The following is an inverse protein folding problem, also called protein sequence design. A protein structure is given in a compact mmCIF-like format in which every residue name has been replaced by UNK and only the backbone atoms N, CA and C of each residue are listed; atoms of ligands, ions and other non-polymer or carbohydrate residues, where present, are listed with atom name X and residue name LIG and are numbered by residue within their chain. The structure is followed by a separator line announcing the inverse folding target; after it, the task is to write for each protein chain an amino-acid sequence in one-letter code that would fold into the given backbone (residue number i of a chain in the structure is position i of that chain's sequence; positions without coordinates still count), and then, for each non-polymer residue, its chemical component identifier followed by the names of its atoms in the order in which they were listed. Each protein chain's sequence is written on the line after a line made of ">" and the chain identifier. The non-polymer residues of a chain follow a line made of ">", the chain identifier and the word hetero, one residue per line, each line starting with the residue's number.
data_IF_941156681079
#
_entry.id   IF_941156681079
#
_cell.length_a   1.000
_cell.length_b   1.000
_cell.length_c   1.000
_cell.angle_alpha   90.00
_cell.angle_beta   90.00
_cell.angle_gamma   90.00
#
_symmetry.space_group_name_H-M   'P 1'
#
loop_
_entity.id
_entity.type
_entity.pdbx_description
1 polymer ?
#
# COMPACT_ATOMS: atom_id res chain seq x y z
N UNK A 1 11.94 4.32 6.98
CA UNK A 1 12.53 2.93 7.14
C UNK A 1 13.45 2.95 7.99
N UNK A 2 14.99 3.55 7.55
CA UNK A 2 15.73 4.18 8.66
C UNK A 2 15.40 3.44 9.91
N UNK A 3 14.43 3.98 10.81
CA UNK A 3 13.66 3.77 12.10
C UNK A 3 13.30 2.28 12.37
N UNK A 4 13.19 1.72 11.41
CA UNK A 4 12.38 0.65 11.49
C UNK A 4 13.57 -0.30 11.28
N UNK A 5 14.44 -0.51 10.33
CA UNK A 5 15.42 -1.23 10.20
C UNK A 5 16.62 -0.21 10.24
N UNK A 6 17.99 -1.55 10.58
CA UNK A 6 19.32 -0.83 11.03
C UNK A 6 19.40 -0.35 9.56
N UNK A 7 20.19 0.67 9.55
CA UNK A 7 21.38 1.58 8.56
C UNK A 7 22.59 2.15 8.99
N UNK A 8 23.12 0.80 8.47
CA UNK A 8 25.06 0.46 8.84
C UNK A 8 25.19 1.55 8.06
N UNK A 9 26.31 1.95 8.39
CA UNK A 9 27.84 3.36 7.42
C UNK A 9 27.98 2.57 6.24
N UNK A 10 28.36 0.95 6.03
CA UNK A 10 28.55 0.41 4.80
C UNK A 10 27.50 -0.52 4.72
N UNK A 11 27.45 -0.74 3.02
CA UNK A 11 26.76 -1.94 2.37
C UNK A 11 26.61 -3.08 3.08
N UNK A 12 28.04 -3.95 2.90
CA UNK A 12 28.12 -5.15 3.40
C UNK A 12 27.49 -5.97 4.97
N UNK A 13 27.26 -4.42 5.71
CA UNK A 13 27.05 -4.63 7.40
C UNK A 13 25.53 -5.33 7.41
N UNK A 14 24.93 -4.49 6.32
CA UNK A 14 23.45 -4.75 6.38
C UNK A 14 22.85 -6.50 6.50
N UNK A 15 22.56 -6.47 7.55
CA UNK A 15 22.08 -8.07 8.09
C UNK A 15 20.24 -8.23 7.94
N UNK A 16 19.71 -7.23 7.66
CA UNK A 16 18.25 -7.61 7.01
C UNK A 16 18.02 -7.36 6.33
N UNK A 17 18.68 -7.60 5.34
CA UNK A 17 18.95 -6.92 3.31
C UNK A 17 17.75 -7.96 3.41
N UNK A 18 17.34 -9.09 3.11
CA UNK A 18 16.01 -9.71 2.71
C UNK A 18 15.04 -9.25 2.81
N UNK A 19 14.51 -9.24 4.10
CA UNK A 19 13.33 -8.65 4.94
C UNK A 19 13.17 -7.11 4.45
N UNK A 20 14.13 -6.23 4.67
CA UNK A 20 14.17 -4.88 4.13
C UNK A 20 12.98 -5.09 2.67
N UNK A 21 13.88 -5.60 1.81
CA UNK A 21 13.04 -6.02 -0.04
C UNK A 21 12.43 -6.02 0.01
N UNK A 22 11.80 -7.54 0.96
CA UNK A 22 10.31 -8.05 0.85
C UNK A 22 8.81 -6.80 1.58
N UNK A 23 9.88 -6.45 2.71
CA UNK A 23 9.00 -6.08 3.26
C UNK A 23 8.23 -4.74 2.29
N UNK A 24 9.66 -3.85 1.55
CA UNK A 24 9.23 -2.72 0.79
C UNK A 24 8.13 -2.98 -0.61
N UNK A 25 8.65 -3.99 -1.12
CA UNK A 25 8.03 -4.47 -2.17
C UNK A 25 6.71 -4.77 -2.16
N UNK A 26 6.43 -5.75 -1.33
CA UNK A 26 5.57 -6.51 -0.61
C UNK A 26 4.69 -5.05 -0.60
N UNK A 27 4.85 -4.55 0.24
CA UNK A 27 4.21 -2.99 0.66
C UNK A 27 3.88 -1.80 -0.16
N UNK A 28 4.83 -1.58 -1.34
CA UNK A 28 4.65 -1.30 -2.23
C UNK A 28 3.75 -1.56 -3.73
N UNK A 29 4.07 -3.19 -3.42
CA UNK A 29 2.80 -3.60 -4.47
C UNK A 29 1.30 -3.74 -3.83
N UNK A 30 1.26 -4.14 -2.55
CA UNK A 30 0.25 -3.43 -1.87
C UNK A 30 -1.21 -2.47 -2.28
N UNK A 31 0.20 -1.40 -1.90
CA UNK A 31 -0.05 -0.07 -1.82
C UNK A 31 -1.03 0.32 -3.66
N UNK A 32 -0.45 -0.59 -4.60
CA UNK A 32 -0.22 -0.23 -5.93
C UNK A 32 -1.20 -0.42 -6.79
N UNK A 33 -1.67 -1.67 -5.72
CA UNK A 33 -2.95 -2.89 -5.85
C UNK A 33 -4.59 -1.93 -5.41
N UNK A 34 -3.62 -1.41 -4.14
CA UNK A 34 -4.87 -0.79 -3.77
C UNK A 34 -5.62 0.92 -4.60
N UNK A 35 -4.41 1.19 -4.83
CA UNK A 35 -4.43 2.30 -5.87
C UNK A 35 -5.47 2.39 -7.12
N UNK A 36 -5.26 0.75 -7.69
CA UNK A 36 -5.73 0.28 -9.15
C UNK A 36 -7.03 0.05 -8.31
N UNK A 37 -7.64 -0.26 -7.11
CA UNK A 37 -9.29 -0.27 -7.16
C UNK A 37 -9.88 1.26 -6.87
N UNK A 38 -9.00 2.17 -6.73
CA UNK A 38 -9.99 3.39 -6.94
C UNK A 38 -10.49 3.76 -8.26
N UNK A 39 -9.63 2.86 -9.04
CA UNK A 39 -10.37 2.99 -10.47
C UNK A 39 -11.42 2.05 -10.86
N UNK A 40 -11.30 0.88 -10.51
CA UNK A 40 -11.69 -0.53 -10.81
C UNK A 40 -13.20 -0.55 -10.09
N UNK A 41 -13.06 -0.09 -8.68
CA UNK A 41 -14.63 -0.07 -8.37
C UNK A 41 -15.80 1.15 -8.62
N UNK A 42 -15.42 2.03 -9.20
CA UNK A 42 -16.55 2.76 -9.96
C UNK A 42 -16.51 2.33 -11.25
N UNK A 43 -15.58 1.93 -12.23
CA UNK A 43 -15.62 1.19 -13.34
C UNK A 43 -16.77 -0.14 -13.08
N UNK A 44 -16.67 -0.71 -12.12
CA UNK A 44 -17.62 -1.58 -12.11
C UNK A 44 -19.01 -1.21 -11.98
N UNK A 45 -19.41 -0.28 -11.08
CA UNK A 45 -20.35 0.15 -11.33
C UNK A 45 -21.17 0.60 -12.01
N UNK A 46 -20.35 1.29 -12.66
CA UNK A 46 -20.63 1.88 -14.04
C UNK A 46 -21.27 0.46 -14.71
N UNK A 47 -20.18 -0.44 -15.28
CA UNK A 47 -20.62 -1.36 -15.45
C UNK A 47 -22.11 -2.13 -15.41
N UNK A 48 -22.36 -2.09 -14.12
CA UNK A 48 -23.66 -2.69 -13.22
C UNK A 48 -24.83 -1.74 -13.17
N UNK A 49 -23.87 0.06 -13.49
CA UNK A 49 -25.47 0.40 -13.54
C UNK A 49 -26.07 0.29 -15.27
N UNK A 50 -25.14 -0.05 -16.46
CA UNK A 50 -25.81 -0.21 -17.15
C UNK A 50 -26.24 -1.59 -17.60
N UNK A 51 -25.99 -2.61 -16.84
CA UNK A 51 -26.24 -3.68 -17.58
C UNK A 51 -27.48 -4.16 -15.99
N UNK A 52 -27.50 -3.49 -14.95
CA UNK A 52 -28.45 -4.24 -14.25
C UNK A 52 -28.89 -2.77 -13.02
N UNK A 53 -28.93 -1.78 -13.52
CA UNK A 53 -29.76 -0.76 -13.20
C UNK A 53 -29.46 -0.45 -11.86
N UNK A 54 -28.15 -0.61 -11.44
CA UNK A 54 -27.83 -0.11 -10.05
C UNK A 54 -27.32 1.52 -9.80
N UNK A 55 -28.05 1.67 -8.79
CA UNK A 55 -28.08 3.40 -8.44
C UNK A 55 -26.73 3.39 -8.44
N UNK A 56 -26.01 4.46 -8.84
CA UNK A 56 -24.63 5.20 -8.27
C UNK A 56 -25.11 6.26 -7.39
N UNK A 57 -24.59 5.35 -5.45
CA UNK A 57 -24.90 5.91 -4.50
C UNK A 57 -23.75 5.37 -3.59
N UNK A 58 -23.40 6.43 -2.66
CA UNK A 58 -22.23 5.84 -1.14
C UNK A 58 -22.36 4.45 -0.82
N UNK A 59 -23.91 3.97 -1.01
CA UNK A 59 -24.41 2.37 -0.13
C UNK A 59 -23.94 1.39 -1.15
N UNK A 60 -23.70 2.21 -2.49
CA UNK A 60 -23.13 0.63 -3.37
C UNK A 60 -21.74 1.25 -4.31
N UNK A 61 -21.31 2.23 -3.80
CA UNK A 61 -20.21 2.04 -3.97
C UNK A 61 -18.90 2.14 -3.06
N UNK A 62 -19.20 2.25 -1.69
CA UNK A 62 -18.22 1.97 -0.53
C UNK A 62 -18.03 0.73 -0.63
N UNK A 63 -18.82 -0.34 -0.46
CA UNK A 63 -18.87 -1.90 -0.48
C UNK A 63 -18.18 -2.32 -1.41
N UNK A 64 -18.08 -1.56 -2.82
CA UNK A 64 -17.43 -2.28 -4.24
C UNK A 64 -15.94 -1.29 -3.47
N UNK A 65 -15.71 -0.26 -3.32
CA UNK A 65 -14.77 0.42 -2.87
C UNK A 65 -13.73 -0.73 -1.61
N UNK A 66 -14.34 -1.24 -0.87
CA UNK A 66 -13.79 -1.76 0.40
C UNK A 66 -13.24 -3.34 -0.52
N UNK A 67 -14.27 -3.65 -1.29
CA UNK A 67 -14.31 -5.19 -1.84
C UNK A 67 -12.72 -5.00 -2.97
N UNK A 68 -13.04 -4.20 -3.75
CA UNK A 68 -11.79 -3.96 -4.74
C UNK A 68 -10.43 -3.71 -3.74
N UNK A 69 -10.43 -3.19 -3.34
CA UNK A 69 -9.14 -2.01 -2.55
C UNK A 69 -8.36 -3.50 -1.36
N UNK A 70 -9.54 -4.46 -1.04
CA UNK A 70 -9.16 -5.53 -0.47
C UNK A 70 -8.47 -7.02 -0.83
N UNK A 71 -9.02 -6.85 -2.70
CA UNK A 71 -8.41 -7.60 -3.44
C UNK A 71 -7.16 -7.08 -4.16
N UNK A 72 -6.99 -5.81 -4.22
CA UNK A 72 -5.94 -5.37 -4.32
C UNK A 72 -4.99 -5.12 -3.87
N UNK A 73 -4.85 -5.16 -2.19
CA UNK A 73 -3.95 -4.99 -1.12
C UNK A 73 -3.55 -7.01 -1.70
N UNK A 74 -4.42 -7.55 -1.58
CA UNK A 74 -3.85 -9.15 -1.54
C UNK A 74 -2.95 -9.68 -2.57
N UNK A 75 -3.70 -9.16 -3.41
CA UNK A 75 -2.94 -9.52 -5.22
C UNK A 75 -1.59 -8.63 -5.43
N UNK A 76 -1.87 -7.38 -5.06
CA UNK A 76 -0.54 -6.76 -5.07
C UNK A 76 0.80 -6.93 -4.37
N UNK A 77 0.22 -7.28 -2.70
CA UNK A 77 1.04 -7.90 -1.68
C UNK A 77 1.83 -9.20 -2.44
N UNK A 78 1.15 -9.98 -2.81
CA UNK A 78 1.50 -11.43 -3.74
C UNK A 78 2.62 -10.67 -4.65
N UNK A 79 2.14 -10.54 -5.63
CA UNK A 79 2.97 -9.79 -7.03
C UNK A 79 4.31 -9.47 -5.98
N UNK A 80 3.68 -8.24 -5.43
CA UNK A 80 5.55 -7.86 -4.81
C UNK A 80 6.56 -8.69 -4.10
N UNK A 81 6.00 -9.98 -3.45
CA UNK A 81 6.87 -10.75 -3.30
C UNK A 81 7.48 -11.47 -4.50
N UNK A 82 6.31 -12.28 -5.20
CA UNK A 82 6.76 -12.58 -6.43
C UNK A 82 7.92 -12.16 -7.45
N UNK A 83 7.82 -10.82 -7.40
CA UNK A 83 8.77 -9.60 -7.67
C UNK A 83 9.92 -9.66 -7.28
N UNK A 84 10.24 -9.62 -6.03
CA UNK A 84 11.11 -9.52 -4.64
C UNK A 84 11.72 -11.19 -5.05
N UNK A 85 11.25 -12.16 -5.67
CA UNK A 85 12.22 -13.43 -5.45
C UNK A 85 12.33 -13.71 -6.80
N UNK A 86 11.51 -13.64 -7.93
CA UNK A 86 11.98 -13.40 -9.04
C UNK A 86 13.25 -12.38 -9.76
N UNK A 87 13.35 -11.26 -9.13
CA UNK A 87 14.21 -10.48 -9.11
C UNK A 87 15.25 -10.59 -8.57
N UNK A 88 15.58 -11.13 -7.41
CA UNK A 88 17.06 -11.28 -6.85
C UNK A 88 17.13 -12.59 -6.67
N UNK A 89 16.40 -13.96 -7.41
CA UNK A 89 16.74 -14.91 -7.90
C UNK A 89 18.55 -14.90 -8.43
N UNK A 90 19.27 -15.84 -7.94
CA UNK A 90 20.56 -16.19 -7.99
C UNK A 90 21.46 -15.08 -7.94
N UNK A 91 21.21 -13.98 -6.83
CA UNK A 91 21.88 -12.83 -6.88
C UNK A 91 22.65 -13.33 -5.18
N UNK A 92 23.81 -12.54 -5.45
CA UNK A 92 24.78 -13.07 -4.23
C UNK A 92 24.39 -12.53 -2.87
N UNK A 93 24.82 -12.57 -1.58
CA UNK A 93 24.08 -11.57 -0.54
C UNK A 93 24.41 -10.32 -0.50
N UNK A 94 25.97 -9.77 -1.15
CA UNK A 94 26.03 -8.72 -1.21
C UNK A 94 25.65 -7.53 -1.96
N UNK A 95 24.59 -8.46 -3.13
CA UNK A 95 23.92 -7.66 -3.99
C UNK A 95 22.64 -7.89 -3.15
N UNK A 96 21.96 -8.33 -2.33
CA UNK A 96 20.78 -8.13 -1.54
C UNK A 96 21.25 -6.73 -0.61
N UNK A 97 22.03 -6.83 0.21
CA UNK A 97 22.49 -5.98 0.82
C UNK A 97 22.88 -4.79 0.46
N UNK A 98 23.07 -4.52 -0.60
CA UNK A 98 23.50 -3.27 -1.35
C UNK A 98 22.38 -2.89 -1.88
N UNK A 99 21.45 -3.67 -2.31
CA UNK A 99 20.08 -2.78 -3.21
C UNK A 99 19.43 -2.50 -1.55
N UNK A 100 19.37 -3.11 -0.43
CA UNK A 100 18.49 -2.72 0.69
C UNK A 100 18.65 -1.78 1.29
N UNK A 101 20.36 -1.72 1.30
CA UNK A 101 21.04 -0.40 2.02
C UNK A 101 20.78 0.95 0.79
N UNK A 102 21.18 0.96 -0.46
CA UNK A 102 20.29 2.14 -0.97
C UNK A 102 19.24 2.33 -1.04
N UNK A 103 18.02 1.36 -0.81
CA UNK A 103 16.88 1.59 -1.06
C UNK A 103 16.89 2.26 0.95
N UNK A 104 17.41 2.20 1.54
CA UNK A 104 17.24 2.67 3.15
C UNK A 104 17.88 4.37 2.99
N UNK A 105 19.13 4.60 2.11
CA UNK A 105 19.32 5.69 1.72
C UNK A 105 18.46 6.75 1.04
N UNK A 106 17.71 6.19 0.15
CA UNK A 106 17.07 6.75 -0.66
C UNK A 106 15.67 7.21 0.06
N UNK A 107 15.16 8.42 0.28
CA UNK A 107 14.30 9.89 0.89
C UNK A 107 13.49 9.44 0.29
N UNK A 108 13.26 9.34 -0.82
CA UNK A 108 11.71 9.30 -1.08
C UNK A 108 11.24 7.98 -1.03
N UNK A 109 11.63 7.10 -1.65
CA UNK A 109 11.32 5.24 -1.28
C UNK A 109 10.90 5.17 0.41
N UNK A 110 11.75 5.87 1.54
CA UNK A 110 11.62 6.15 2.64
C UNK A 110 10.18 6.46 3.19
N UNK A 111 10.34 8.20 2.74
CA UNK A 111 8.76 8.49 2.75
C UNK A 111 7.53 7.97 2.21
N UNK A 112 7.25 7.13 1.18
CA UNK A 112 6.84 6.80 0.85
C UNK A 112 5.99 5.65 1.36
N UNK A 113 7.19 5.27 2.23
CA UNK A 113 7.20 3.65 3.09
C UNK A 113 6.18 3.54 4.22
N UNK A 114 6.38 5.04 4.94
CA UNK A 114 5.84 5.75 5.91
C UNK A 114 4.29 6.14 5.53
N UNK A 115 4.05 6.78 4.15
CA UNK A 115 2.77 7.61 4.06
C UNK A 115 1.73 6.33 3.90
N UNK A 116 2.20 5.03 3.40
CA UNK A 116 1.46 3.93 3.42
C UNK A 116 0.89 2.90 4.34
N UNK A 117 1.96 3.24 5.10
CA UNK A 117 1.58 2.84 6.69
C UNK A 117 0.51 3.19 7.30
N UNK A 118 1.28 4.39 7.78
CA UNK A 118 0.45 5.31 8.37
C UNK A 118 -0.99 5.39 7.88
N UNK A 119 -1.22 5.41 6.74
CA UNK A 119 -2.48 5.49 5.94
C UNK A 119 -3.02 4.18 5.79
N UNK A 120 -2.08 3.15 6.01
CA UNK A 120 -2.84 1.83 6.18
C UNK A 120 -3.53 1.37 7.78
N UNK A 121 -2.80 1.74 8.80
CA UNK A 121 -3.14 1.56 10.10
C UNK A 121 -4.09 2.96 10.57
N UNK A 122 -4.44 4.04 10.15
CA UNK A 122 -5.23 5.05 10.10
C UNK A 122 -6.94 4.30 9.71
N UNK A 123 -6.40 3.99 8.51
CA UNK A 123 -7.45 3.23 7.48
C UNK A 123 -7.98 2.05 8.26
N UNK A 124 -7.68 0.85 8.84
CA UNK A 124 -8.00 -0.15 9.59
C UNK A 124 -8.43 -0.03 10.80
N UNK A 125 -7.75 1.20 11.70
CA UNK A 125 -8.69 1.22 12.74
C UNK A 125 -9.52 2.38 12.81
N UNK A 126 -10.07 3.05 11.50
CA UNK A 126 -11.72 3.76 10.91
C UNK A 126 -12.24 2.71 10.58
N UNK A 127 -11.68 1.94 9.39
CA UNK A 127 -12.56 0.62 9.04
C UNK A 127 -13.42 -0.27 10.24
N UNK A 128 -12.06 -0.76 11.01
CA UNK A 128 -12.73 -1.52 12.31
C UNK A 128 -13.89 -0.81 13.02
N UNK A 129 -13.71 0.47 13.39
CA UNK A 129 -14.72 1.39 14.41
C UNK A 129 -16.19 1.20 13.12
N UNK A 130 -15.87 1.64 12.36
CA UNK A 130 -17.12 2.11 11.51
C UNK A 130 -17.89 0.40 11.17
N UNK A 131 -16.92 -0.71 11.08
CA UNK A 131 -17.64 -1.55 10.81
C UNK A 131 -18.44 -2.11 12.61
N UNK A 132 -17.73 -2.22 13.60
CA UNK A 132 -18.27 -2.44 14.77
C UNK A 132 -20.16 -1.53 15.25
N UNK A 133 -19.86 -0.39 14.72
CA UNK A 133 -20.60 0.51 14.66
C UNK A 133 -21.51 -0.05 13.69
N UNK A 134 -21.76 -0.62 12.95
CA UNK A 134 -23.06 -1.23 11.76
C UNK A 134 -22.97 -0.07 10.57
N UNK A 135 -22.04 0.75 10.22
CA UNK A 135 -22.03 1.49 9.52
C UNK A 135 -21.14 1.10 7.93
N UNK A 136 -20.57 -0.24 8.40
CA UNK A 136 -20.47 -0.44 7.43
C UNK A 136 -20.36 -2.29 6.78
N UNK A 137 -21.74 -2.64 6.41
CA UNK A 137 -22.09 -3.97 5.81
C UNK A 137 -21.41 -4.99 5.11
N UNK A 138 -20.11 -5.25 6.15
CA UNK A 138 -18.82 -6.09 5.85
C UNK A 138 -18.39 -6.73 7.06
N UNK A 139 -17.87 -7.92 7.14
CA UNK A 139 -17.20 -8.99 7.98
C UNK A 139 -16.07 -8.27 8.68
N UNK A 140 -15.66 -7.96 9.48
CA UNK A 140 -14.45 -7.41 10.48
C UNK A 140 -13.09 -7.76 9.57
N UNK A 141 -12.60 -8.53 9.08
CA UNK A 141 -11.69 -8.72 7.74
C UNK A 141 -12.08 -8.23 6.70
N UNK A 142 -12.77 -8.22 5.76
CA UNK A 142 -12.83 -7.37 4.93
C UNK A 142 -13.32 -5.98 5.39
N UNK A 143 -13.50 -5.35 6.21
CA UNK A 143 -13.54 -3.97 6.88
C UNK A 143 -11.77 -3.76 6.99
N UNK A 144 -11.62 -4.34 7.75
CA UNK A 144 -9.91 -4.48 7.90
C UNK A 144 -9.43 -3.91 6.37
N UNK A 145 -9.26 -5.17 5.71
CA UNK A 145 -8.16 -5.43 4.85
C UNK A 145 -8.87 -3.79 3.72
N UNK A 146 -10.36 -3.92 3.16
CA UNK A 146 -10.80 -2.89 2.36
C UNK A 146 -10.28 -1.24 3.34
N UNK A 147 -10.38 -1.10 4.13
CA UNK A 147 -9.92 -0.19 4.73
C UNK A 147 -8.83 0.63 4.83
N UNK A 148 -7.52 -0.67 5.49
CA UNK A 148 -6.19 -0.65 4.80
C UNK A 148 -6.22 -0.24 3.70
N UNK A 149 -6.43 -0.75 2.30
CA UNK A 149 -6.12 -0.50 1.58
C UNK A 149 -6.60 0.98 0.80
N UNK A 150 -7.43 1.28 1.23
CA UNK A 150 -8.34 2.64 0.95
C UNK A 150 -7.19 3.72 1.61
N UNK A 151 -6.48 3.51 2.60
CA UNK A 151 -5.72 3.97 3.92
C UNK A 151 -4.17 4.18 2.79
N UNK A 152 -4.00 3.55 2.48
CA UNK A 152 -2.99 3.26 1.68
C UNK A 152 -3.21 4.28 0.43
N UNK A 153 -3.40 4.10 -0.40
CA UNK A 153 -4.27 4.51 -1.58
C UNK A 153 -4.29 6.30 -1.37
N UNK A 154 -5.14 6.95 -0.01
CA UNK A 154 -4.91 8.43 0.76
C UNK A 154 -3.24 8.59 1.14
N UNK A 155 -2.77 7.65 1.42
CA UNK A 155 -1.22 7.79 1.59
C UNK A 155 -0.49 8.44 0.67
N UNK A 156 -0.72 7.85 -0.48
CA UNK A 156 0.00 7.77 -1.90
C UNK A 156 -0.77 9.08 -2.21
N UNK A 157 -1.81 9.23 -1.97
CA UNK A 157 -2.21 10.68 -2.84
C UNK A 157 -1.74 11.87 -1.53
N UNK A 158 -1.53 11.84 -0.12
CA UNK A 158 -1.13 12.40 0.89
C UNK A 158 0.46 12.57 0.66
N UNK A 159 0.92 11.72 0.69
CA UNK A 159 2.53 12.05 -0.16
C UNK A 159 2.68 12.75 -1.02
N UNK A 160 2.10 12.93 -2.43
CA UNK A 160 2.30 13.28 -3.73
C UNK A 160 1.29 15.02 -2.84
N UNK A 161 0.60 15.39 -2.21
CA UNK A 161 0.35 16.45 -1.55
C UNK A 161 1.27 17.02 -1.07
N UNK A 162 1.70 16.42 0.10
CA UNK A 162 2.95 17.38 1.07
C UNK A 162 4.25 17.16 0.56
N UNK A 163 4.90 16.18 -0.64
CA UNK A 163 5.69 16.46 -1.49
C UNK A 163 5.76 17.64 -2.47
N UNK A 164 4.88 17.88 -3.64
CA UNK A 164 5.15 18.73 -4.24
C UNK A 164 3.84 19.88 -3.87
N UNK A 165 2.78 20.13 -3.07
CA UNK A 165 1.77 21.32 -2.32
C UNK A 165 2.84 21.86 -1.21
N UNK A 166 3.36 21.09 -0.01
CA UNK A 166 3.72 21.75 0.63
C UNK A 166 5.25 21.93 0.89
N UNK A 167 6.29 20.95 0.53
CA UNK A 167 7.76 21.04 0.56
C UNK A 167 8.00 21.41 -0.83
N UNK A 168 7.40 21.60 -1.77
CA UNK A 168 7.50 21.84 -3.29
C UNK A 168 8.80 21.40 -4.11
N UNK A 169 8.71 19.77 -3.49
CA UNK A 169 9.54 19.12 -4.18
C UNK A 169 10.54 18.49 -3.80
N UNK A 170 10.81 19.40 -2.46
CA UNK A 170 12.51 19.28 -1.88
C UNK A 170 12.40 18.50 -0.24
N UNK A 171 13.73 17.45 0.04
CA UNK A 171 13.49 16.60 1.03
C UNK A 171 13.71 17.50 2.77
N UNK A 172 13.69 18.71 2.07
CA UNK A 172 14.26 19.82 3.50
C UNK A 172 13.25 20.60 4.38
#
# INVERSE_FOLDING_TARGET
>A
MSSLFPHPAYAEDQTLSHEILYFHVIRAGAATGSLIALATAPSSLLVSRYRQKTPFTRATLLPRLLTHSARGIVLGAIFGGLATWGRMRGKEEIEWQDRAWRLLENKWQVESDWWHLDGAVVGVAAGLVAARRGKIPSGLGKAALGSAGLGMSSGVIGQMGWRFGVKGGKFD
#
